data_IF_336938225589
#
_entry.id   IF_336938225589
#
_cell.length_a   1.000
_cell.length_b   1.000
_cell.length_c   1.000
_cell.angle_alpha   90.00
_cell.angle_beta   90.00
_cell.angle_gamma   90.00
#
_symmetry.space_group_name_H-M   'P 1'
#
loop_
_entity.id
_entity.type
_entity.pdbx_description
1 polymer ?
#
# COMPACT_ATOMS: atom_id res chain seq x y z
N UNK A 1 8.12 7.11 -32.02
CA UNK A 1 7.79 5.69 -31.29
C UNK A 1 6.18 6.15 -30.19
N UNK A 2 5.79 5.04 -30.61
CA UNK A 2 4.24 5.63 -30.11
C UNK A 2 4.60 4.38 -28.38
N UNK A 3 3.62 5.24 -27.27
CA UNK A 3 3.29 4.79 -26.36
C UNK A 3 1.83 4.41 -26.31
N UNK A 4 1.41 3.00 -26.36
CA UNK A 4 0.12 2.81 -26.20
C UNK A 4 -0.23 2.34 -24.65
N UNK A 5 -1.65 3.01 -24.44
CA UNK A 5 -2.13 3.15 -23.15
C UNK A 5 -3.29 1.32 -23.14
N UNK A 6 -2.88 0.89 -22.30
CA UNK A 6 -3.88 -0.36 -22.33
C UNK A 6 -4.50 -0.64 -20.69
N UNK A 7 -5.86 -1.09 -20.99
CA UNK A 7 -6.65 -1.25 -19.62
C UNK A 7 -7.33 -2.78 -20.12
N UNK A 8 -8.01 -3.00 -18.46
CA UNK A 8 -8.72 -4.53 -18.52
C UNK A 8 -8.09 -5.50 -19.16
N UNK A 9 -8.61 -6.15 -19.74
CA UNK A 9 -8.22 -7.83 -20.24
C UNK A 9 -7.27 -7.35 -21.12
N UNK A 10 -6.92 -6.15 -21.77
CA UNK A 10 -5.88 -5.87 -22.68
C UNK A 10 -4.17 -5.58 -22.33
N UNK A 11 -4.48 -6.11 -20.52
CA UNK A 11 -3.46 -6.10 -19.76
C UNK A 11 -2.34 -7.09 -19.98
N UNK A 12 -3.24 -8.12 -20.18
CA UNK A 12 -3.12 -9.65 -20.23
C UNK A 12 -2.33 -10.41 -21.66
N UNK A 13 -2.06 -9.29 -22.37
CA UNK A 13 -1.32 -9.68 -23.70
C UNK A 13 -0.43 -8.98 -23.31
N UNK A 14 0.30 -8.91 -22.19
CA UNK A 14 1.67 -8.48 -21.61
C UNK A 14 2.21 -9.79 -20.88
N UNK A 15 2.00 -10.41 -20.84
CA UNK A 15 2.19 -11.80 -19.86
C UNK A 15 3.34 -12.64 -20.68
N UNK A 16 3.20 -12.66 -22.09
CA UNK A 16 4.49 -13.12 -22.62
C UNK A 16 5.75 -11.94 -22.16
N UNK A 17 5.79 -10.91 -22.24
CA UNK A 17 7.07 -10.40 -21.66
C UNK A 17 7.67 -9.78 -20.15
N UNK A 18 6.17 -10.20 -19.37
CA UNK A 18 6.62 -10.51 -18.29
C UNK A 18 7.00 -11.34 -18.02
N UNK A 19 6.86 -12.95 -18.03
CA UNK A 19 7.40 -13.78 -17.69
C UNK A 19 8.92 -14.04 -18.64
N UNK A 20 9.03 -13.29 -20.02
CA UNK A 20 10.41 -12.85 -20.47
C UNK A 20 11.32 -12.10 -19.45
N UNK A 21 10.65 -11.70 -18.83
CA UNK A 21 11.98 -10.67 -17.72
C UNK A 21 11.94 -10.90 -16.56
N UNK A 22 10.58 -11.37 -15.49
CA UNK A 22 10.55 -12.20 -14.33
C UNK A 22 10.40 -13.36 -14.01
N UNK A 23 11.10 -13.88 -15.16
CA UNK A 23 11.43 -15.83 -15.39
C UNK A 23 11.82 -16.00 -13.42
N UNK A 24 11.87 -15.63 -12.57
CA UNK A 24 12.30 -15.75 -11.20
C UNK A 24 10.81 -16.10 -10.89
N UNK A 25 9.91 -15.19 -11.17
CA UNK A 25 8.07 -15.80 -10.73
C UNK A 25 7.38 -16.99 -11.00
N UNK A 26 6.85 -17.90 -10.19
CA UNK A 26 6.63 -18.96 -10.27
C UNK A 26 5.47 -18.45 -11.11
N UNK A 27 5.00 -20.12 -11.81
CA UNK A 27 3.85 -20.21 -12.46
C UNK A 27 2.53 -19.30 -11.94
N UNK A 28 2.30 -20.22 -10.70
CA UNK A 28 1.27 -19.77 -9.88
C UNK A 28 1.06 -18.68 -9.27
N UNK A 29 2.28 -18.09 -9.34
CA UNK A 29 1.69 -16.39 -8.61
C UNK A 29 1.55 -16.00 -10.14
N UNK A 30 2.37 -16.00 -11.30
CA UNK A 30 2.37 -15.41 -12.96
C UNK A 30 0.56 -15.42 -13.47
N UNK A 31 -0.06 -16.49 -13.04
CA UNK A 31 -1.51 -16.50 -12.96
C UNK A 31 -2.50 -15.94 -11.73
N UNK A 32 -1.80 -16.15 -10.75
CA UNK A 32 -2.77 -15.31 -10.03
C UNK A 32 -2.20 -13.76 -10.20
N UNK A 33 -1.45 -13.10 -10.79
CA UNK A 33 -1.33 -11.91 -11.23
C UNK A 33 -1.88 -11.15 -12.19
N UNK A 34 -1.71 -12.28 -13.22
CA UNK A 34 -2.63 -11.96 -14.69
C UNK A 34 -4.31 -12.32 -14.47
N UNK A 35 -4.96 -13.24 -13.42
CA UNK A 35 -6.04 -13.06 -13.14
C UNK A 35 -6.31 -12.23 -12.38
N UNK A 36 -6.28 -11.64 -11.44
CA UNK A 36 -6.37 -11.49 -10.04
C UNK A 36 -6.17 -9.55 -9.98
N UNK A 37 -4.65 -9.14 -10.43
CA UNK A 37 -4.60 -7.98 -10.52
C UNK A 37 -4.13 -7.29 -11.73
N UNK A 38 -4.11 -8.19 -13.00
CA UNK A 38 -3.56 -7.04 -14.37
C UNK A 38 -4.44 -6.15 -15.20
N UNK A 39 -5.51 -6.92 -14.39
CA UNK A 39 -6.69 -6.34 -15.46
C UNK A 39 -7.44 -4.81 -14.56
N UNK A 40 -6.69 -4.88 -13.73
CA UNK A 40 -7.12 -3.46 -12.53
C UNK A 40 -5.97 -2.25 -12.72
N UNK A 41 -5.25 -3.04 -13.87
CA UNK A 41 -4.15 -1.74 -14.05
C UNK A 41 -4.12 -0.69 -15.09
N UNK A 42 -3.44 0.54 -15.02
CA UNK A 42 -3.43 1.24 -16.33
C UNK A 42 -1.78 0.97 -17.14
N UNK A 43 -1.86 -0.09 -18.25
CA UNK A 43 -1.14 -0.31 -19.00
C UNK A 43 -0.02 0.84 -19.67
N UNK A 44 1.09 0.74 -20.05
CA UNK A 44 1.68 1.39 -20.85
C UNK A 44 2.68 0.61 -21.83
N UNK A 45 2.37 0.29 -23.38
CA UNK A 45 3.33 -0.35 -23.63
C UNK A 45 4.01 -0.14 -24.98
N UNK A 46 5.14 -0.05 -25.39
CA UNK A 46 5.83 0.22 -26.23
C UNK A 46 6.11 -1.06 -27.65
N UNK A 47 6.10 -0.75 -28.94
CA UNK A 47 5.61 -2.13 -29.49
C UNK A 47 4.46 -2.65 -30.09
N UNK A 48 4.55 -3.75 -30.46
CA UNK A 48 3.25 -4.59 -30.85
C UNK A 48 3.50 -5.78 -29.62
N UNK A 49 2.16 -6.82 -29.66
CA UNK A 49 2.22 -7.94 -28.75
C UNK A 49 3.06 -8.85 -29.73
N UNK A 50 4.58 -9.47 -28.91
CA UNK A 50 4.70 -9.23 -27.73
C UNK A 50 5.71 -7.59 -27.80
N UNK A 51 5.64 -7.19 -26.27
CA UNK A 51 5.56 -5.92 -26.85
C UNK A 51 7.18 -5.96 -26.71
N UNK A 52 8.16 -4.28 -27.00
CA UNK A 52 9.51 -4.67 -26.19
C UNK A 52 9.75 -3.82 -24.87
N UNK A 53 8.62 -3.02 -24.39
CA UNK A 53 8.27 -2.36 -23.23
C UNK A 53 7.19 -2.40 -22.52
N UNK A 54 7.29 -2.42 -21.21
CA UNK A 54 6.09 -2.45 -20.50
C UNK A 54 5.88 -1.94 -18.98
N UNK A 55 5.23 -1.30 -18.47
CA UNK A 55 4.79 -0.97 -17.42
C UNK A 55 3.63 -0.68 -16.67
N UNK A 56 3.11 -1.06 -15.65
CA UNK A 56 1.94 -0.90 -14.95
C UNK A 56 1.56 0.55 -13.97
N UNK A 57 0.49 0.55 -13.67
CA UNK A 57 0.29 1.62 -12.59
C UNK A 57 -1.16 1.00 -11.86
N UNK A 58 -0.68 0.66 -10.83
CA UNK A 58 -2.07 -0.41 -9.85
C UNK A 58 -1.89 0.70 -8.76
N UNK A 59 -3.34 0.64 -9.18
CA UNK A 59 -4.10 1.54 -8.07
C UNK A 59 -4.39 1.30 -6.51
N UNK A 60 -3.92 1.81 -5.68
CA UNK A 60 -4.20 1.89 -4.19
C UNK A 60 -4.79 3.15 -3.58
N UNK A 61 -5.61 2.48 -2.18
CA UNK A 61 -6.46 3.67 -1.79
C UNK A 61 -5.47 3.83 -0.50
N UNK A 62 -4.71 5.02 -0.32
CA UNK A 62 -4.10 5.15 1.11
C UNK A 62 -4.52 6.34 1.73
N UNK A 63 -4.99 5.91 3.03
CA UNK A 63 -5.11 7.32 4.04
C UNK A 63 -4.31 7.63 4.33
N UNK A 64 -4.06 9.23 4.16
CA UNK A 64 -3.34 10.23 4.52
C UNK A 64 -3.76 11.08 5.26
N UNK A 65 -3.41 10.98 6.69
CA UNK A 65 -4.03 11.86 7.52
C UNK A 65 -5.37 11.18 7.69
N UNK A 66 -6.36 12.60 8.20
CA UNK A 66 -7.60 12.01 7.66
C UNK A 66 -8.38 12.03 6.57
N UNK A 67 -7.70 11.65 5.24
CA UNK A 67 -8.22 12.03 4.04
C UNK A 67 -7.57 10.73 3.10
N UNK A 68 -8.55 10.24 2.54
CA UNK A 68 -8.24 8.65 1.78
C UNK A 68 -7.82 9.68 0.14
N UNK A 69 -7.21 9.30 -0.57
CA UNK A 69 -6.51 8.97 -1.70
C UNK A 69 -6.04 7.92 -2.70
N UNK A 70 -7.03 7.55 -3.66
CA UNK A 70 -6.17 6.63 -4.61
C UNK A 70 -4.39 7.42 -5.20
N UNK A 71 -3.91 6.65 -5.22
CA UNK A 71 -2.16 6.40 -5.86
C UNK A 71 -2.16 5.88 -6.18
N UNK A 72 -0.95 6.27 -7.51
CA UNK A 72 -0.70 4.64 -8.24
C UNK A 72 0.77 4.30 -7.43
N UNK A 73 0.77 2.78 -8.00
CA UNK A 73 1.67 1.68 -7.65
C UNK A 73 2.38 1.43 -8.73
N UNK A 74 4.13 1.64 -9.18
CA UNK A 74 4.41 1.61 -10.25
C UNK A 74 4.60 0.11 -10.32
N UNK A 75 4.51 -0.62 -11.13
CA UNK A 75 4.74 -2.35 -10.94
C UNK A 75 5.12 -2.25 -12.72
N UNK A 76 5.89 -3.92 -12.71
CA UNK A 76 5.90 -4.38 -14.19
C UNK A 76 6.70 -3.91 -15.27
N UNK A 77 7.78 -3.32 -14.67
CA UNK A 77 8.44 -2.23 -15.28
C UNK A 77 9.39 -3.09 -16.10
N UNK A 78 9.13 -3.26 -17.54
CA UNK A 78 9.94 -4.29 -17.98
C UNK A 78 10.37 -4.08 -19.56
N UNK A 79 11.77 -4.14 -20.36
CA UNK A 79 12.08 -4.00 -21.32
C UNK A 79 12.60 -5.36 -22.01
N UNK A 80 12.38 -6.34 -22.61
CA UNK A 80 12.65 -7.13 -23.49
C UNK A 80 13.95 -7.06 -23.91
N UNK A 81 14.99 -7.85 -23.74
CA UNK A 81 16.60 -7.82 -23.89
C UNK A 81 17.28 -7.61 -24.38
N UNK A 82 16.72 -7.16 -26.12
CA UNK A 82 17.18 -7.11 -27.46
C UNK A 82 16.67 -5.31 -27.47
N UNK A 83 15.70 -4.71 -26.52
CA UNK A 83 15.47 -3.61 -26.65
C UNK A 83 15.46 -2.74 -25.75
N UNK A 84 16.83 -3.54 -24.51
CA UNK A 84 17.68 -2.73 -23.67
C UNK A 84 18.64 -1.27 -24.25
N UNK A 85 18.56 -0.25 -23.33
CA UNK A 85 19.60 0.91 -23.36
C UNK A 85 19.11 1.52 -25.04
N UNK A 86 17.42 1.22 -25.13
CA UNK A 86 16.91 2.45 -26.23
C UNK A 86 16.31 3.42 -25.60
N UNK A 87 16.11 3.58 -24.53
CA UNK A 87 15.65 4.65 -23.33
C UNK A 87 13.82 4.23 -22.99
N UNK A 88 13.56 2.96 -23.64
CA UNK A 88 11.94 2.85 -23.08
C UNK A 88 11.61 2.86 -21.80
N UNK A 89 12.18 2.13 -21.03
CA UNK A 89 11.79 2.70 -19.56
C UNK A 89 11.47 3.72 -19.23
N UNK A 90 12.75 4.99 -19.40
CA UNK A 90 12.69 6.46 -19.62
C UNK A 90 11.83 7.13 -20.15
N UNK A 91 11.26 6.70 -21.43
CA UNK A 91 9.78 6.93 -22.15
C UNK A 91 8.98 6.93 -21.18
N UNK A 92 8.55 5.53 -21.20
CA UNK A 92 7.52 5.10 -19.99
C UNK A 92 7.37 5.63 -19.17
N UNK A 93 8.17 5.95 -17.98
CA UNK A 93 7.94 6.41 -16.77
C UNK A 93 7.73 8.27 -17.11
N UNK A 94 8.75 8.88 -17.76
CA UNK A 94 8.23 10.14 -18.27
C UNK A 94 6.47 10.46 -19.13
N UNK A 95 6.47 9.58 -19.65
CA UNK A 95 4.76 9.68 -20.02
C UNK A 95 3.65 9.31 -18.66
N UNK A 96 4.01 8.17 -18.11
CA UNK A 96 3.40 8.26 -16.80
C UNK A 96 3.23 9.04 -15.76
N UNK A 97 4.51 9.99 -15.51
CA UNK A 97 4.13 11.30 -14.56
C UNK A 97 3.73 12.41 -15.26
N UNK A 98 3.59 12.55 -16.50
CA UNK A 98 2.73 13.76 -16.98
C UNK A 98 1.59 13.23 -16.87
N UNK A 99 0.98 12.06 -17.10
CA UNK A 99 -0.68 11.68 -17.09
C UNK A 99 -1.15 11.90 -15.75
N UNK A 100 0.00 11.21 -14.52
CA UNK A 100 -0.27 11.15 -13.27
C UNK A 100 -0.44 12.52 -13.06
N UNK A 101 0.22 13.60 -13.06
CA UNK A 101 0.42 15.13 -12.76
C UNK A 101 -0.77 15.87 -13.58
N UNK A 102 -1.67 15.34 -14.51
CA UNK A 102 -2.54 16.09 -15.14
C UNK A 102 -3.81 15.35 -14.60
N UNK A 103 -3.83 14.23 -13.84
CA UNK A 103 -4.57 13.59 -12.82
C UNK A 103 -4.42 14.38 -11.44
N UNK A 104 -3.47 15.43 -10.68
CA UNK A 104 -3.17 15.70 -9.93
C UNK A 104 -3.37 14.65 -8.52
N UNK A 105 -2.04 13.85 -9.21
CA UNK A 105 -1.78 12.71 -8.31
C UNK A 105 -1.08 13.33 -7.58
N UNK A 106 -0.90 13.55 -6.44
CA UNK A 106 0.37 14.21 -5.35
C UNK A 106 1.68 13.22 -5.49
N UNK A 107 1.70 11.62 -5.46
CA UNK A 107 2.93 11.28 -5.59
C UNK A 107 3.00 9.95 -6.23
N UNK A 108 3.50 8.97 -6.57
CA UNK A 108 3.65 7.74 -7.04
C UNK A 108 4.94 6.95 -6.10
N UNK A 109 4.76 6.03 -5.87
CA UNK A 109 5.11 4.93 -5.36
C UNK A 109 5.96 3.80 -5.53
N UNK A 110 6.77 2.78 -5.82
CA UNK A 110 7.03 1.31 -6.48
C UNK A 110 8.43 0.59 -5.27
N UNK A 111 8.31 -0.33 -5.32
CA UNK A 111 9.46 -1.42 -4.47
C UNK A 111 10.05 -1.77 -5.67
N UNK A 112 11.47 -1.35 -5.93
CA UNK A 112 12.35 -1.67 -6.61
C UNK A 112 13.65 -2.49 -6.31
N UNK A 113 13.39 -3.36 -7.77
CA UNK A 113 14.67 -4.26 -8.04
C UNK A 113 15.78 -4.23 -7.79
N UNK A 114 16.37 -2.82 -8.32
CA UNK A 114 17.33 -2.31 -7.94
C UNK A 114 17.66 -0.62 -8.13
N UNK A 115 17.24 -0.04 -6.66
CA UNK A 115 16.91 1.21 -6.14
C UNK A 115 17.91 2.18 -7.38
N UNK A 116 19.34 2.08 -7.76
CA UNK A 116 20.04 2.94 -8.83
C UNK A 116 18.89 3.13 -10.22
N UNK A 117 18.59 2.15 -10.47
CA UNK A 117 17.51 2.54 -11.64
C UNK A 117 16.51 3.06 -11.89
N UNK A 118 15.88 4.16 -10.76
CA UNK A 118 14.94 4.99 -10.02
C UNK A 118 15.48 5.84 -9.23
N UNK A 119 16.87 5.80 -8.86
CA UNK A 119 17.06 7.50 -8.75
C UNK A 119 17.03 8.39 -9.30
N UNK A 120 17.66 8.13 -10.80
CA UNK A 120 17.93 9.07 -11.82
C UNK A 120 16.45 9.63 -12.38
N UNK A 121 15.52 9.25 -11.51
CA UNK A 121 14.22 9.19 -11.86
C UNK A 121 13.53 10.76 -10.45
N UNK A 122 14.31 10.71 -9.80
CA UNK A 122 13.89 11.70 -8.07
C UNK A 122 13.36 10.99 -7.31
N UNK A 123 13.20 9.42 -7.48
CA UNK A 123 12.51 8.50 -6.30
C UNK A 123 13.55 8.13 -5.10
N UNK A 124 12.74 8.00 -4.18
CA UNK A 124 13.61 8.04 -2.87
C UNK A 124 13.00 6.95 -1.64
N UNK A 125 13.68 6.45 -0.64
CA UNK A 125 13.28 5.61 -0.09
C UNK A 125 12.58 5.97 1.25
N UNK A 126 10.93 5.82 1.37
CA UNK A 126 10.11 6.19 2.66
C UNK A 126 9.69 5.83 3.16
N UNK A 127 10.02 3.77 3.14
CA UNK A 127 9.62 3.03 3.92
C UNK A 127 10.77 2.30 3.95
N UNK A 128 10.79 1.48 5.31
CA UNK A 128 11.56 0.37 5.63
C UNK A 128 10.69 -0.69 6.65
N UNK A 129 10.61 -1.66 5.97
CA UNK A 129 9.48 -2.63 6.64
C UNK A 129 10.71 -3.39 7.68
N UNK A 130 10.09 -3.54 9.13
CA UNK A 130 10.26 -4.50 9.75
C UNK A 130 11.07 -5.79 9.58
N UNK A 131 11.68 -6.59 9.23
CA UNK A 131 11.97 -8.05 9.07
C UNK A 131 11.33 -8.58 10.00
N UNK A 132 10.75 -10.25 10.37
CA UNK A 132 10.86 -11.06 10.87
C UNK A 132 11.05 -12.49 10.53
N UNK A 133 11.66 -12.86 11.85
CA UNK A 133 12.17 -14.34 11.75
C UNK A 133 11.63 -15.41 12.53
N UNK A 134 11.72 -16.78 12.33
CA UNK A 134 10.71 -17.16 13.08
C UNK A 134 12.27 -17.77 14.72
N UNK A 135 12.07 -18.00 15.47
CA UNK A 135 12.45 -18.18 16.78
C UNK A 135 13.17 -19.92 16.43
N UNK A 136 11.80 -20.54 16.37
CA UNK A 136 12.51 -22.01 15.78
C UNK A 136 12.03 -22.54 14.73
N UNK A 137 12.54 -22.54 13.66
CA UNK A 137 11.43 -22.94 12.26
C UNK A 137 11.19 -24.09 12.80
N UNK A 138 11.49 -25.03 12.79
CA UNK A 138 11.50 -26.63 13.42
C UNK A 138 9.86 -26.70 14.10
N UNK A 139 9.33 -25.76 15.24
CA UNK A 139 8.11 -25.73 16.16
C UNK A 139 7.32 -24.76 15.59
N UNK A 140 7.76 -23.98 14.33
CA UNK A 140 6.32 -23.27 13.58
C UNK A 140 5.75 -24.31 12.37
N UNK A 141 6.87 -24.82 11.81
CA UNK A 141 6.20 -26.22 10.90
C UNK A 141 5.20 -27.11 11.64
N UNK A 142 5.59 -27.35 12.91
CA UNK A 142 5.07 -28.37 13.99
C UNK A 142 3.73 -27.42 14.20
N UNK A 143 3.72 -26.20 14.19
CA UNK A 143 2.57 -25.08 14.84
C UNK A 143 1.47 -25.06 13.49
N UNK A 144 2.18 -24.71 12.44
CA UNK A 144 1.28 -24.48 11.12
C UNK A 144 0.62 -26.15 11.29
N UNK A 145 1.44 -27.17 10.73
CA UNK A 145 0.83 -28.55 10.75
C UNK A 145 0.13 -28.72 11.67
N UNK A 146 0.36 -28.61 12.77
CA UNK A 146 -0.49 -29.02 14.07
C UNK A 146 -1.88 -28.45 13.97
N UNK A 147 -2.29 -27.30 13.56
CA UNK A 147 -3.58 -26.29 13.63
C UNK A 147 -3.55 -27.10 12.47
N UNK A 148 -3.12 -27.16 11.14
CA UNK A 148 -3.93 -27.56 10.47
C UNK A 148 -4.68 -29.35 10.52
N UNK A 149 -4.08 -29.90 12.24
CA UNK A 149 -4.25 -30.97 12.53
C UNK A 149 -5.47 -30.97 13.77
N UNK A 150 -5.69 -30.00 14.25
CA UNK A 150 -6.32 -29.84 15.23
C UNK A 150 -7.77 -29.46 15.10
N UNK A 151 -7.96 -28.68 13.56
CA UNK A 151 -8.68 -27.99 13.40
C UNK A 151 -9.44 -29.80 12.14
N UNK A 152 -9.00 -30.63 12.21
CA UNK A 152 -9.58 -31.96 11.82
C UNK A 152 -10.60 -32.57 13.63
N UNK A 153 -9.65 -31.97 14.53
CA UNK A 153 -10.46 -32.99 15.73
C UNK A 153 -11.65 -32.01 16.60
N UNK A 154 -11.23 -30.32 16.45
CA UNK A 154 -12.48 -29.75 16.69
C UNK A 154 -13.74 -29.68 15.81
N UNK A 155 -14.39 -30.88 16.55
CA UNK A 155 -15.58 -30.77 16.24
C UNK A 155 -16.15 -29.40 16.89
N UNK A 156 -16.40 -28.38 16.69
CA UNK A 156 -16.91 -26.99 16.99
C UNK A 156 -18.12 -27.55 16.53
N UNK A 157 -18.85 -27.60 17.21
CA UNK A 157 -20.25 -27.32 17.04
C UNK A 157 -21.18 -26.81 16.61
N UNK A 158 -21.43 -26.78 15.17
CA UNK A 158 -22.47 -25.65 14.42
C UNK A 158 -23.06 -25.03 15.78
N UNK A 159 -22.76 -23.87 16.56
CA UNK A 159 -23.63 -23.22 16.85
C UNK A 159 -24.47 -22.93 15.51
N UNK A 160 -25.74 -23.00 15.50
CA UNK A 160 -26.36 -22.21 14.17
C UNK A 160 -26.04 -20.75 14.48
N UNK A 161 -25.70 -20.30 13.21
CA UNK A 161 -25.51 -18.61 13.48
C UNK A 161 -26.36 -18.48 12.98
N UNK A 162 -27.23 -17.82 13.70
CA UNK A 162 -28.41 -17.07 13.56
C UNK A 162 -28.19 -15.52 12.49
N UNK A 163 -27.62 -15.74 11.31
CA UNK A 163 -27.88 -14.16 10.88
C UNK A 163 -29.20 -13.63 11.08
N UNK A 164 -29.60 -12.33 11.48
CA UNK A 164 -31.04 -12.39 11.90
C UNK A 164 -30.83 -11.03 10.35
N UNK A 165 -31.57 -11.49 9.07
CA UNK A 165 -32.25 -11.15 7.86
C UNK A 165 -32.51 -9.62 7.99
N UNK A 166 -33.23 -9.53 9.08
CA UNK A 166 -33.51 -8.33 9.68
C UNK A 166 -32.69 -6.79 9.29
N UNK A 167 -31.70 -6.94 9.61
CA UNK A 167 -30.73 -5.50 9.75
C UNK A 167 -30.26 -5.59 8.45
N UNK A 168 -30.59 -5.99 7.24
CA UNK A 168 -30.29 -4.97 5.87
C UNK A 168 -31.12 -3.80 5.49
N UNK A 169 -32.17 -3.80 6.51
CA UNK A 169 -33.64 -2.66 5.91
C UNK A 169 -33.41 -1.75 6.58
N UNK A 170 -32.67 -1.40 7.52
CA UNK A 170 -32.61 -0.34 8.86
C UNK A 170 -31.68 0.68 8.76
N UNK A 171 -30.85 0.58 7.71
CA UNK A 171 -29.90 1.87 7.11
C UNK A 171 -30.85 3.09 6.69
N UNK A 172 -31.66 3.80 7.39
CA UNK A 172 -32.42 4.83 6.97
C UNK A 172 -32.84 6.00 8.15
N UNK A 173 -31.61 5.90 9.27
CA UNK A 173 -32.15 7.28 9.95
C UNK A 173 -31.12 7.76 11.16
N UNK A 174 -30.90 9.05 11.26
CA UNK A 174 -30.12 9.39 12.42
C UNK A 174 -29.12 8.83 13.17
N UNK A 175 -27.61 9.78 13.23
CA UNK A 175 -26.78 9.63 14.14
C UNK A 175 -27.18 9.40 15.90
N UNK A 176 -27.46 8.41 16.14
CA UNK A 176 -27.44 7.78 17.34
C UNK A 176 -25.91 8.25 17.99
N UNK A 177 -25.61 9.17 18.80
CA UNK A 177 -24.53 9.03 19.72
C UNK A 177 -24.47 8.12 20.60
N UNK A 178 -24.35 6.52 20.38
CA UNK A 178 -24.04 5.50 21.63
C UNK A 178 -22.84 5.18 22.04
N UNK A 179 -22.22 5.77 23.34
CA UNK A 179 -21.52 5.44 23.67
C UNK A 179 -20.82 3.91 23.46
N UNK A 180 -19.54 3.15 23.36
CA UNK A 180 -18.95 1.82 22.77
C UNK A 180 -19.15 1.23 23.81
N UNK A 181 -19.78 0.31 23.52
CA UNK A 181 -19.34 -1.20 24.18
C UNK A 181 -18.09 -1.88 23.66
N UNK A 182 -17.15 -1.91 24.14
CA UNK A 182 -15.75 -2.84 23.65
C UNK A 182 -16.58 -4.50 23.75
N UNK A 183 -16.63 -4.92 22.26
CA UNK A 183 -16.55 -6.04 21.61
C UNK A 183 -17.33 -5.65 20.15
N UNK A 184 -16.22 -5.76 18.67
CA UNK A 184 -16.75 -5.45 17.98
C UNK A 184 -17.40 -6.54 17.50
N UNK A 185 -17.09 -7.79 18.13
CA UNK A 185 -17.63 -9.05 17.78
C UNK A 185 -18.90 -9.12 18.23
N UNK A 186 -19.50 -9.44 19.53
CA UNK A 186 -20.55 -9.57 19.97
C UNK A 186 -21.58 -8.98 18.69
N UNK A 187 -21.22 -7.70 18.04
CA UNK A 187 -22.63 -7.82 16.61
C UNK A 187 -22.77 -8.99 15.74
N UNK A 188 -21.86 -9.97 16.16
CA UNK A 188 -21.73 -10.77 14.90
C UNK A 188 -22.46 -12.39 15.26
N UNK A 189 -22.68 -12.24 17.13
CA UNK A 189 -22.86 -13.35 17.13
C UNK A 189 -21.94 -14.44 17.66
N UNK A 190 -20.62 -14.00 17.47
CA UNK A 190 -19.74 -15.16 18.02
C UNK A 190 -19.66 -14.71 19.29
N UNK A 191 -20.16 -15.78 20.30
CA UNK A 191 -19.66 -16.14 21.53
C UNK A 191 -18.17 -16.12 21.86
N UNK A 192 -17.56 -15.65 23.11
CA UNK A 192 -16.00 -16.09 23.43
C UNK A 192 -15.22 -17.12 23.32
N UNK A 193 -15.64 -17.30 22.12
CA UNK A 193 -14.84 -19.38 21.96
C UNK A 193 -14.12 -19.31 21.51
N UNK A 194 -13.89 -18.19 20.42
CA UNK A 194 -12.32 -17.94 19.64
C UNK A 194 -11.37 -17.82 20.61
N UNK A 195 -10.28 -18.66 20.67
CA UNK A 195 -8.98 -18.40 21.17
C UNK A 195 -8.04 -19.07 20.48
N UNK A 196 -6.94 -18.48 20.44
CA UNK A 196 -6.03 -18.87 19.68
C UNK A 196 -5.51 -18.99 18.33
N UNK A 197 -4.89 -19.36 17.47
CA UNK A 197 -4.45 -18.80 15.96
C UNK A 197 -4.72 -19.77 14.60
N UNK A 198 -5.49 -18.90 14.31
CA UNK A 198 -6.25 -19.19 13.01
C UNK A 198 -5.83 -19.10 11.67
N UNK A 199 -6.14 -20.14 10.77
CA UNK A 199 -5.94 -19.57 9.41
C UNK A 199 -7.24 -19.00 8.77
N UNK A 200 -6.95 -17.82 8.31
CA UNK A 200 -7.84 -17.08 7.59
C UNK A 200 -8.71 -18.12 6.74
N UNK A 201 -7.92 -18.81 5.97
CA UNK A 201 -8.29 -19.58 4.46
C UNK A 201 -9.34 -21.06 5.14
N UNK A 202 -9.37 -21.55 5.88
CA UNK A 202 -9.54 -22.30 6.77
C UNK A 202 -11.18 -21.88 7.36
N UNK A 203 -10.82 -20.31 8.26
CA UNK A 203 -12.00 -19.82 9.00
C UNK A 203 -12.75 -19.65 7.77
N UNK A 204 -12.41 -19.26 6.78
CA UNK A 204 -13.39 -18.86 5.37
C UNK A 204 -14.30 -20.10 5.18
N UNK A 205 -13.70 -21.30 5.23
CA UNK A 205 -14.37 -22.49 4.43
C UNK A 205 -15.19 -22.95 5.39
N UNK A 206 -14.87 -22.89 6.82
CA UNK A 206 -15.54 -23.83 7.52
C UNK A 206 -16.48 -22.77 7.92
N UNK A 207 -16.64 -21.38 8.20
CA UNK A 207 -17.54 -20.45 8.47
C UNK A 207 -18.12 -19.31 6.88
N UNK A 208 -18.70 -19.97 6.14
CA UNK A 208 -18.86 -19.22 5.19
C UNK A 208 -19.47 -17.72 5.29
N UNK A 209 -20.23 -17.83 6.23
CA UNK A 209 -20.77 -16.09 6.92
C UNK A 209 -20.00 -15.43 7.83
N UNK A 210 -18.63 -15.98 8.00
CA UNK A 210 -18.13 -15.09 8.85
C UNK A 210 -17.47 -13.98 8.40
N UNK A 211 -17.51 -13.04 8.61
CA UNK A 211 -16.75 -11.72 8.12
C UNK A 211 -15.13 -11.80 8.42
N UNK A 212 -14.82 -12.24 8.73
CA UNK A 212 -13.00 -12.44 9.08
C UNK A 212 -12.42 -11.44 8.01
N UNK A 213 -12.48 -11.15 7.13
CA UNK A 213 -11.84 -10.23 6.36
C UNK A 213 -12.34 -9.04 6.50
N UNK A 214 -13.26 -8.88 7.16
CA UNK A 214 -13.73 -7.34 7.25
C UNK A 214 -13.14 -7.13 9.12
N UNK A 215 -13.52 -7.88 9.46
CA UNK A 215 -12.97 -8.00 11.11
C UNK A 215 -11.25 -7.74 10.96
N UNK A 216 -10.50 -8.26 9.93
CA UNK A 216 -9.11 -8.57 9.96
C UNK A 216 -8.40 -6.81 9.49
N UNK A 217 -9.47 -6.32 8.57
CA UNK A 217 -9.48 -4.89 7.80
C UNK A 217 -9.93 -3.79 8.89
N UNK A 218 -10.76 -3.74 9.78
CA UNK A 218 -11.28 -3.27 10.78
C UNK A 218 -9.79 -3.07 12.08
N UNK A 219 -9.63 -4.07 12.48
CA UNK A 219 -8.33 -4.62 13.05
C UNK A 219 -7.04 -4.01 12.76
N UNK A 220 -6.40 -3.88 11.53
CA UNK A 220 -5.45 -3.46 10.71
C UNK A 220 -5.50 -1.86 10.37
N UNK A 221 -5.99 -1.33 9.94
CA UNK A 221 -6.61 0.06 9.81
C UNK A 221 -6.67 0.85 11.70
N UNK A 222 -7.03 0.09 12.32
CA UNK A 222 -6.84 0.94 14.06
C UNK A 222 -5.80 0.93 14.27
N UNK A 223 -4.98 -0.35 13.88
CA UNK A 223 -3.36 -0.20 14.42
C UNK A 223 -2.87 0.23 13.79
N UNK A 224 -2.74 0.31 12.02
CA UNK A 224 -2.28 1.18 10.76
C UNK A 224 -2.37 3.04 11.76
N UNK A 225 -3.82 3.68 11.97
CA UNK A 225 -4.22 4.65 12.59
C UNK A 225 -3.71 5.36 13.45
N UNK A 226 -3.38 4.76 14.79
CA UNK A 226 -2.21 4.54 15.98
C UNK A 226 -0.88 4.97 15.17
N UNK A 227 -0.22 4.17 14.70
CA UNK A 227 1.14 4.45 14.51
C UNK A 227 1.90 4.84 13.25
N UNK A 228 0.65 5.10 12.26
CA UNK A 228 1.20 5.85 10.60
C UNK A 228 0.46 7.04 10.51
N UNK A 229 0.96 8.17 9.60
CA UNK A 229 0.15 9.05 8.97
C UNK A 229 -0.11 8.38 7.33
N UNK A 230 0.45 7.92 6.77
CA UNK A 230 0.07 7.50 5.66
C UNK A 230 0.62 6.37 5.66
N UNK A 231 -0.88 5.26 5.02
CA UNK A 231 -0.45 3.66 4.89
C UNK A 231 -1.68 3.53 3.77
N UNK A 232 -1.62 2.16 3.52
CA UNK A 232 -2.67 1.55 2.88
C UNK A 232 -4.18 1.23 3.00
N UNK A 233 -4.84 1.59 2.82
CA UNK A 233 -6.08 1.71 3.63
C UNK A 233 -6.78 -0.17 2.87
N UNK A 234 -6.97 -0.34 4.34
CA UNK A 234 -7.32 -1.82 4.46
C UNK A 234 -8.71 -2.26 4.81
N UNK A 235 -9.24 -2.91 3.45
CA UNK A 235 -10.65 -3.35 2.94
C UNK A 235 -10.93 -4.20 2.65
N UNK A 236 -11.99 -5.12 2.69
CA UNK A 236 -12.25 -6.56 2.60
C UNK A 236 -11.61 -6.80 1.62
N UNK A 237 -11.98 -6.52 0.22
CA UNK A 237 -11.40 -6.84 -1.44
C UNK A 237 -10.27 -6.77 -1.26
N UNK A 238 -9.17 -5.95 -0.27
CA UNK A 238 -7.84 -6.10 -0.04
C UNK A 238 -7.46 -7.09 0.55
N UNK A 239 -8.00 -7.60 1.82
CA UNK A 239 -7.67 -8.86 2.12
C UNK A 239 -7.95 -10.23 1.27
N UNK A 240 -8.76 -10.13 0.25
CA UNK A 240 -9.39 -11.29 -0.83
C UNK A 240 -7.98 -11.00 -1.96
N UNK A 241 -7.64 -10.47 -1.80
CA UNK A 241 -6.51 -10.00 -2.68
C UNK A 241 -5.39 -11.05 -1.66
N UNK A 242 -4.69 -10.38 -0.89
CA UNK A 242 -3.92 -10.84 0.32
C UNK A 242 -3.88 -12.32 -0.15
N UNK A 243 -5.30 -12.58 0.73
CA UNK A 243 -5.12 -14.28 0.74
C UNK A 243 -5.06 -15.23 -0.66
N UNK A 244 -5.40 -14.70 -1.50
CA UNK A 244 -5.38 -15.28 -2.92
C UNK A 244 -3.23 -15.13 -3.61
N UNK A 245 -3.03 -13.87 -3.34
CA UNK A 245 -1.71 -13.96 -3.85
C UNK A 245 -0.68 -14.96 -2.85
N UNK A 246 -0.74 -14.68 -1.20
CA UNK A 246 -0.37 -15.71 -0.33
C UNK A 246 -0.90 -17.41 -0.70
N UNK A 247 -1.79 -17.62 -1.00
CA UNK A 247 -2.36 -18.77 -1.22
C UNK A 247 -1.20 -19.40 -2.74
N UNK A 248 -1.26 -17.68 -3.37
CA UNK A 248 -0.28 -18.76 -5.25
C UNK A 248 1.17 -18.69 -4.76
N UNK A 249 1.63 -18.07 -3.50
CA UNK A 249 3.25 -18.14 -3.17
C UNK A 249 3.23 -19.42 -2.02
N UNK A 250 2.13 -20.02 -1.63
CA UNK A 250 2.22 -20.95 -0.85
C UNK A 250 2.29 -20.94 0.80
N UNK A 251 1.70 -19.86 1.14
CA UNK A 251 1.37 -19.29 1.91
C UNK A 251 -0.17 -18.78 2.57
N UNK A 252 -0.03 -18.30 3.46
CA UNK A 252 -1.48 -17.92 4.39
C UNK A 252 -1.44 -16.53 4.85
N UNK A 253 -2.75 -15.99 5.64
CA UNK A 253 -2.54 -15.15 6.74
C UNK A 253 -3.04 -16.37 8.04
N UNK A 254 -2.46 -15.85 9.31
CA UNK A 254 -2.56 -16.25 10.60
C UNK A 254 -3.39 -15.46 11.54
N UNK A 255 -4.51 -15.67 11.96
CA UNK A 255 -5.05 -14.19 12.97
C UNK A 255 -5.18 -15.40 14.48
N UNK A 256 -4.36 -14.43 15.71
CA UNK A 256 -4.73 -14.49 16.73
C UNK A 256 -5.67 -13.96 17.33
N UNK A 257 -6.72 -15.16 17.89
CA UNK A 257 -8.04 -14.56 18.43
C UNK A 257 -7.72 -14.74 20.54
N UNK A 258 -8.07 -13.80 21.23
CA UNK A 258 -8.18 -13.97 22.88
C UNK A 258 -10.14 -13.34 22.88
N UNK A 259 -10.45 -14.46 23.66
CA UNK A 259 -11.82 -14.15 23.95
C UNK A 259 -12.84 -13.59 22.88
N UNK A 260 -12.74 -14.32 21.55
CA UNK A 260 -13.32 -13.65 20.74
C UNK A 260 -12.82 -12.46 19.72
N UNK A 261 -11.30 -11.92 20.54
CA UNK A 261 -10.92 -10.14 19.77
C UNK A 261 -10.11 -10.90 18.70
N UNK A 262 -9.67 -10.24 17.86
CA UNK A 262 -8.19 -10.29 16.78
C UNK A 262 -7.48 -9.44 17.70
N UNK A 263 -6.26 -10.36 18.24
CA UNK A 263 -5.04 -9.70 19.22
C UNK A 263 -4.07 -9.29 18.00
N UNK A 264 -3.50 -9.92 16.89
CA UNK A 264 -2.19 -10.47 15.86
C UNK A 264 -3.17 -11.20 15.04
N UNK A 265 -1.79 -10.62 13.76
CA UNK A 265 -2.03 -11.58 12.93
C UNK A 265 -0.83 -11.42 12.20
N UNK A 266 -0.40 -12.18 11.06
CA UNK A 266 0.79 -12.34 10.51
C UNK A 266 0.04 -12.97 9.32
N UNK A 267 1.24 -12.16 8.06
CA UNK A 267 1.43 -12.80 6.60
C UNK A 267 2.53 -13.46 6.46
N UNK A 268 2.41 -14.78 5.60
CA UNK A 268 3.70 -15.00 5.11
C UNK A 268 3.74 -15.49 3.42
N UNK A 269 4.49 -16.08 3.00
CA UNK A 269 4.73 -16.85 1.61
C UNK A 269 5.87 -18.12 2.00
N UNK A 270 5.53 -18.74 1.17
CA UNK A 270 7.06 -20.25 0.95
C UNK A 270 7.73 -20.05 -0.56
N UNK A 271 8.88 -20.05 -0.37
CA UNK A 271 9.43 -20.75 -1.20
C UNK A 271 10.46 -21.72 -1.14
N UNK A 272 10.01 -23.01 -1.74
CA UNK A 272 10.66 -23.89 -1.18
C UNK A 272 10.45 -24.11 0.46
N UNK A 273 11.59 -24.47 1.22
CA UNK A 273 11.59 -25.11 2.33
C UNK A 273 11.01 -23.85 3.07
N UNK A 274 11.74 -22.23 2.59
CA UNK A 274 12.17 -20.69 3.07
C UNK A 274 10.49 -20.37 3.73
N UNK A 275 10.46 -19.94 4.94
CA UNK A 275 9.47 -19.16 5.17
C UNK A 275 9.62 -17.81 5.00
N UNK A 276 8.89 -17.22 4.20
CA UNK A 276 9.23 -15.51 4.53
C UNK A 276 7.73 -14.49 5.41
N UNK A 277 8.37 -14.16 6.57
CA UNK A 277 7.35 -13.27 6.96
C UNK A 277 7.33 -12.15 6.39
N UNK A 278 5.65 -11.78 5.52
CA UNK A 278 5.65 -10.47 4.61
C UNK A 278 4.96 -9.20 5.49
N UNK A 279 4.02 -9.80 6.85
CA UNK A 279 3.30 -8.82 7.60
C UNK A 279 3.15 -9.24 8.51
N UNK A 280 3.79 -8.26 9.86
CA UNK A 280 2.90 -8.51 11.16
C UNK A 280 2.37 -7.35 11.99
N UNK A 281 0.95 -7.72 12.39
CA UNK A 281 0.22 -6.23 13.25
C UNK A 281 -0.26 -7.17 14.47
N UNK A 282 0.66 -6.90 15.98
CA UNK A 282 0.26 -7.21 17.19
C UNK A 282 -0.36 -6.08 17.77
N UNK A 283 -1.25 -5.88 18.59
CA UNK A 283 -2.15 -5.46 19.48
C UNK A 283 -1.00 -4.95 20.71
N UNK A 284 -0.26 -5.96 20.69
CA UNK A 284 0.72 -6.00 21.81
C UNK A 284 2.26 -6.10 21.31
N UNK A 285 2.95 -5.83 21.79
CA UNK A 285 4.29 -6.63 21.25
C UNK A 285 4.60 -8.17 21.76
N UNK A 286 5.09 -8.90 21.14
CA UNK A 286 5.36 -10.01 21.79
C UNK A 286 3.91 -11.06 21.85
N UNK A 287 2.76 -10.75 21.17
CA UNK A 287 1.80 -11.79 20.95
C UNK A 287 2.20 -13.16 19.97
N UNK A 288 2.58 -12.78 19.34
CA UNK A 288 2.98 -13.94 18.31
C UNK A 288 4.30 -14.24 18.57
N UNK A 289 4.88 -15.45 19.63
CA UNK A 289 6.03 -15.41 20.50
C UNK A 289 7.20 -15.96 19.88
N UNK A 290 6.62 -16.84 18.61
CA UNK A 290 7.09 -17.76 17.97
C UNK A 290 8.11 -16.69 16.96
N UNK A 291 7.67 -15.74 16.80
CA UNK A 291 8.26 -14.73 15.86
C UNK A 291 9.37 -13.57 16.37
N UNK A 292 9.89 -13.46 15.94
CA UNK A 292 11.26 -12.16 16.25
C UNK A 292 11.64 -11.27 15.35
N UNK A 293 11.45 -9.77 15.48
CA UNK A 293 11.74 -9.17 14.97
C UNK A 293 13.13 -8.63 14.97
N UNK A 294 13.63 -8.05 13.65
CA UNK A 294 15.35 -8.62 13.63
C UNK A 294 15.44 -6.82 13.67
N UNK A 295 16.81 -6.08 14.54
CA UNK A 295 16.93 -5.28 14.20
C UNK A 295 17.14 -4.24 13.35
N UNK A 296 17.84 -5.32 12.29
CA UNK A 296 17.99 -4.36 10.67
C UNK A 296 16.60 -4.38 10.12
N UNK A 297 15.81 -3.17 9.85
CA UNK A 297 15.05 -2.66 8.72
C UNK A 297 15.28 -3.15 7.66
N UNK A 298 14.59 -3.08 6.08
CA UNK A 298 14.74 -3.67 5.00
C UNK A 298 13.92 -2.01 4.32
N UNK A 299 14.77 -1.70 3.62
CA UNK A 299 14.19 -0.38 2.73
C UNK A 299 13.34 -1.26 2.00
N UNK A 300 12.03 -1.27 1.58
CA UNK A 300 11.55 -1.72 0.36
C UNK A 300 10.69 -0.33 -0.81
N UNK A 301 10.09 0.83 -0.42
CA UNK A 301 9.49 1.77 -1.09
C UNK A 301 10.30 2.83 -1.01
N UNK A 302 10.16 3.00 -2.78
CA UNK A 302 10.24 4.43 -3.00
C UNK A 302 9.25 5.45 -3.47
N UNK A 303 9.65 6.62 -3.68
CA UNK A 303 8.58 7.64 -4.03
C UNK A 303 9.05 8.72 -4.75
N UNK A 304 8.12 9.18 -5.48
CA UNK A 304 8.56 10.33 -5.96
C UNK A 304 7.54 11.53 -5.65
N UNK A 305 7.27 12.41 -5.60
CA UNK A 305 6.22 13.51 -5.63
C UNK A 305 5.71 14.24 -7.20
N UNK A 306 4.72 13.78 -7.11
CA UNK A 306 4.56 14.01 -9.19
C UNK A 306 3.49 15.58 -9.19
N UNK A 307 2.74 16.21 -8.19
CA UNK A 307 2.05 17.30 -8.22
C UNK A 307 2.21 17.73 -6.73
N UNK A 308 3.38 18.50 -7.13
CA UNK A 308 3.57 19.34 -5.42
C UNK A 308 2.90 19.86 -4.89
N UNK A 309 2.21 20.79 -5.40
CA UNK A 309 1.06 21.74 -4.77
C UNK A 309 0.01 20.94 -4.25
N UNK A 310 -0.60 19.36 -4.99
CA UNK A 310 -1.34 19.08 -4.13
C UNK A 310 -0.90 17.65 -3.14
N UNK A 311 0.64 17.68 -3.17
CA UNK A 311 1.37 16.88 -1.79
C UNK A 311 1.35 17.87 -0.70
N UNK A 312 1.71 18.95 -0.93
CA UNK A 312 1.77 20.16 0.06
C UNK A 312 0.38 20.49 0.70
N UNK A 313 -0.80 20.23 0.15
CA UNK A 313 -2.15 20.95 0.49
C UNK A 313 -2.47 18.91 1.40
N UNK A 314 -1.85 18.04 1.06
CA UNK A 314 -2.03 17.17 2.29
C UNK A 314 -1.46 17.13 3.48
N UNK A 315 -0.58 17.63 3.65
CA UNK A 315 0.53 18.09 5.18
C UNK A 315 -0.46 18.76 5.58
N UNK A 316 -0.84 18.70 7.30
CA UNK A 316 -1.03 19.26 8.19
C UNK A 316 -0.07 19.76 9.18
N UNK A 317 -0.56 20.46 10.26
CA UNK A 317 0.22 21.31 10.67
C UNK A 317 -0.10 21.19 12.80
N UNK A 318 0.22 20.82 13.12
CA UNK A 318 -0.32 20.85 14.80
C UNK A 318 -0.83 22.55 15.05
N UNK A 319 0.19 23.03 14.74
CA UNK A 319 0.14 24.86 14.89
C UNK A 319 -0.07 25.32 13.48
N UNK A 320 -0.53 26.57 13.48
CA UNK A 320 -0.58 27.25 11.95
C UNK A 320 0.74 28.02 11.98
N UNK A 321 1.82 27.40 11.17
CA UNK A 321 2.74 28.03 10.01
C UNK A 321 3.17 28.37 8.81
N UNK A 322 3.52 29.35 8.64
CA UNK A 322 3.70 29.67 7.16
C UNK A 322 5.36 29.37 7.06
N UNK A 323 6.00 28.75 5.59
CA UNK A 323 6.51 28.62 5.38
C UNK A 323 6.90 29.16 3.60
N UNK A 324 7.94 29.96 3.12
CA UNK A 324 8.49 29.99 1.66
C UNK A 324 9.47 29.33 1.61
N UNK A 325 9.42 28.36 0.21
CA UNK A 325 10.15 27.38 -0.01
C UNK A 325 10.62 27.39 -1.34
N UNK A 326 11.91 27.28 -2.00
CA UNK A 326 11.92 27.10 -3.79
C UNK A 326 12.43 25.22 -3.93
N UNK A 327 11.53 24.72 -5.27
CA UNK A 327 11.83 23.88 -5.20
C UNK A 327 12.13 23.50 -6.87
N UNK A 328 13.07 22.78 -6.57
CA UNK A 328 13.79 22.12 -7.82
C UNK A 328 12.94 20.91 -8.45
N UNK A 329 12.67 21.01 -9.50
CA UNK A 329 12.42 19.54 -10.15
C UNK A 329 12.55 19.97 -11.65
N UNK A 330 13.40 18.67 -12.74
CA UNK A 330 14.02 18.80 -13.75
C UNK A 330 12.88 17.83 -14.54
N UNK A 331 12.72 16.96 -14.38
CA UNK A 331 11.77 15.75 -14.52
C UNK A 331 10.23 16.39 -14.66
N UNK A 332 9.82 17.03 -14.05
CA UNK A 332 7.95 17.83 -14.09
C UNK A 332 8.45 19.46 -13.94
N UNK A 333 8.87 20.25 -14.59
CA UNK A 333 9.43 21.44 -14.39
C UNK A 333 8.39 22.48 -13.83
N UNK A 334 7.13 22.08 -13.98
CA UNK A 334 5.63 22.87 -13.33
C UNK A 334 5.50 22.57 -11.52
N UNK A 335 6.48 21.72 -11.28
CA UNK A 335 6.73 22.05 -10.03
C UNK A 335 7.95 22.47 -9.21
N UNK A 336 9.13 23.18 -10.50
CA UNK A 336 9.77 24.07 -9.76
C UNK A 336 9.36 25.12 -9.68
N UNK A 337 10.19 25.60 -8.71
CA UNK A 337 9.51 27.45 -8.45
C UNK A 337 9.70 27.53 -6.97
N UNK A 338 9.10 29.02 -6.69
CA UNK A 338 8.88 29.55 -4.89
C UNK A 338 7.20 29.06 -4.36
N UNK A 339 6.93 28.96 -3.33
CA UNK A 339 5.88 28.52 -2.93
C UNK A 339 5.84 29.26 -1.44
N UNK A 340 4.94 29.86 -1.62
CA UNK A 340 4.09 30.25 0.22
C UNK A 340 3.16 29.01 0.81
N UNK A 341 3.75 28.63 1.16
CA UNK A 341 3.01 27.01 2.40
C UNK A 341 2.50 27.85 3.37
N UNK A 342 1.06 27.50 4.02
CA UNK A 342 0.51 28.37 4.80
C UNK A 342 -0.51 26.60 5.41
N UNK A 343 0.33 25.98 6.45
CA UNK A 343 0.05 24.79 7.16
C UNK A 343 -1.24 25.19 8.34
N UNK A 344 -2.05 24.79 8.38
CA UNK A 344 -2.75 24.25 9.69
C UNK A 344 -3.43 23.14 9.93
N UNK A 345 -4.50 23.10 11.16
CA UNK A 345 -4.52 21.65 11.87
C UNK A 345 -5.66 21.16 10.50
N UNK A 346 -6.57 21.92 9.93
CA UNK A 346 -7.78 21.95 9.23
C UNK A 346 -6.98 21.60 7.67
N UNK A 347 -5.48 21.33 7.42
CA UNK A 347 -5.30 21.34 6.00
C UNK A 347 -3.97 22.72 5.71
N UNK A 348 -3.77 22.24 4.20
CA UNK A 348 -2.66 23.65 4.33
C UNK A 348 -3.31 24.05 2.83
N UNK A 349 -2.74 25.85 2.42
CA UNK A 349 -3.12 26.32 1.84
C UNK A 349 -1.57 26.47 0.90
N UNK A 350 -1.66 26.48 -0.29
CA UNK A 350 -0.33 26.77 -1.42
C UNK A 350 -0.60 27.71 -2.23
N UNK A 351 0.66 28.49 -2.48
CA UNK A 351 0.45 29.90 -3.20
C UNK A 351 1.95 29.93 -3.93
N UNK A 352 1.84 29.38 -5.21
CA UNK A 352 3.23 29.49 -6.14
C UNK A 352 3.15 31.10 -6.58
N UNK A 353 4.64 31.50 -6.26
CA UNK A 353 4.89 32.75 -6.25
C UNK A 353 5.74 32.56 -7.74
N UNK A 354 4.71 33.45 -8.54
CA UNK A 354 5.23 34.00 -9.77
C UNK A 354 6.39 35.39 -9.89
N UNK A 355 7.16 35.51 -10.21
CA UNK A 355 8.76 36.18 -9.73
C UNK A 355 8.37 37.32 -11.41
N UNK A 356 8.04 36.72 -12.60
CA UNK A 356 7.49 37.32 -13.86
C UNK A 356 6.52 38.34 -13.87
N UNK A 357 5.54 38.27 -12.22
CA UNK A 357 4.21 38.91 -12.48
C UNK A 357 4.62 40.61 -11.38
N UNK A 358 5.12 41.77 -12.37
CA UNK A 358 5.34 42.89 -11.88
C UNK A 358 4.87 43.14 -10.43
N UNK A 359 2.92 43.08 -10.61
CA UNK A 359 2.36 43.45 -9.35
C UNK A 359 2.35 42.62 -8.50
N UNK A 360 2.29 41.07 -8.76
CA UNK A 360 2.94 40.00 -7.48
C UNK A 360 4.04 40.39 -7.07
N UNK A 361 4.89 41.11 -7.65
CA UNK A 361 6.12 41.14 -7.01
C UNK A 361 6.69 42.07 -6.18
N UNK A 362 5.93 43.27 -6.19
CA UNK A 362 5.23 44.15 -5.49
C UNK A 362 4.35 43.98 -4.13
N UNK A 363 3.61 42.70 -4.43
CA UNK A 363 2.56 42.75 -3.16
C UNK A 363 3.94 41.76 -1.85
N UNK A 364 4.92 41.24 -2.57
CA UNK A 364 5.75 40.09 -1.90
C UNK A 364 7.29 40.80 -1.78
N UNK A 365 7.74 41.70 -0.67
CA UNK A 365 8.98 41.84 -0.57
C UNK A 365 9.67 41.20 -0.10
N UNK A 366 10.16 40.33 -0.64
CA UNK A 366 11.88 39.51 -0.61
C UNK A 366 13.04 39.65 0.81
N UNK A 367 12.39 40.99 0.94
CA UNK A 367 13.10 41.57 2.55
C UNK A 367 12.60 41.08 3.60
N UNK A 368 11.24 40.94 3.42
CA UNK A 368 9.98 40.97 4.51
C UNK A 368 9.59 39.07 4.67
N UNK A 369 10.06 38.49 3.17
CA UNK A 369 8.93 36.82 3.61
C UNK A 369 10.58 36.20 2.89
N UNK A 370 12.22 36.13 3.87
CA UNK A 370 12.91 35.36 3.14
C UNK A 370 12.63 33.93 2.66
N UNK A 371 13.19 33.02 1.74
CA UNK A 371 13.18 31.72 1.54
C UNK A 371 13.79 31.48 2.84
N UNK A 372 12.87 30.13 3.16
CA UNK A 372 13.02 29.00 4.63
C UNK A 372 13.84 28.21 4.08
N UNK A 373 13.58 27.56 3.24
CA UNK A 373 14.61 26.68 2.87
C UNK A 373 14.42 26.33 0.76
N UNK A 374 15.43 25.75 0.50
CA UNK A 374 15.71 25.80 -0.95
C UNK A 374 15.68 24.04 -1.46
N UNK A 375 15.33 23.23 -1.83
CA UNK A 375 15.95 21.85 -2.12
C UNK A 375 15.21 21.01 -3.42
N UNK A 376 15.87 20.17 -3.32
CA UNK A 376 15.30 19.44 -4.68
C UNK A 376 14.09 18.45 -4.45
N UNK A 377 13.29 18.42 -5.61
CA UNK A 377 12.12 17.92 -5.24
C UNK A 377 11.80 16.13 -4.61
N UNK A 378 12.89 15.35 -4.82
CA UNK A 378 13.64 14.27 -3.93
C UNK A 378 14.16 13.87 -2.51
N UNK A 379 14.38 15.31 -2.31
CA UNK A 379 14.67 15.43 -0.69
C UNK A 379 13.38 16.04 -0.10
N UNK A 380 12.49 16.81 -0.67
CA UNK A 380 11.26 17.36 -0.10
C UNK A 380 10.02 16.14 -0.15
N UNK A 381 10.47 15.42 -0.90
CA UNK A 381 9.27 13.83 -0.74
C UNK A 381 10.48 12.81 0.66
N UNK A 382 11.40 12.99 1.06
CA UNK A 382 11.80 12.52 2.62
C UNK A 382 10.84 13.33 3.45
N UNK A 383 11.33 14.96 3.44
CA UNK A 383 11.06 15.33 4.10
C UNK A 383 9.47 15.60 4.95
N UNK A 384 8.35 15.44 3.91
CA UNK A 384 7.05 15.10 3.52
C UNK A 384 6.86 14.20 4.31
N UNK A 385 6.98 13.02 3.51
CA UNK A 385 6.47 11.47 3.52
C UNK A 385 7.10 11.10 4.67
N UNK A 386 6.86 11.02 5.93
CA UNK A 386 7.11 10.35 7.17
C UNK A 386 6.42 9.67 8.17
N UNK A 387 6.80 8.54 9.10
CA UNK A 387 5.46 8.27 9.55
C UNK A 387 4.38 6.99 8.02
N UNK A 388 5.34 6.52 7.44
CA UNK A 388 4.67 5.70 6.15
C UNK A 388 4.66 4.40 6.56
N UNK A 389 3.85 3.53 6.31
CA UNK A 389 3.42 2.64 6.06
C UNK A 389 2.89 2.07 4.80
N UNK A 390 3.49 1.58 3.68
CA UNK A 390 3.39 1.14 2.42
C UNK A 390 4.14 -0.10 2.36
N UNK A 391 3.41 -1.55 2.76
CA UNK A 391 3.71 -2.61 2.65
C UNK A 391 3.42 -3.70 1.54
N UNK A 392 3.36 -3.16 0.40
CA UNK A 392 2.90 -3.84 -1.01
C UNK A 392 4.62 -4.33 -1.84
N UNK A 393 4.25 -5.92 -1.60
CA UNK A 393 5.37 -6.46 -2.09
C UNK A 393 4.35 -7.11 -3.33
N UNK A 394 5.11 -7.14 -4.92
CA UNK A 394 4.49 -7.43 -5.91
C UNK A 394 5.57 -8.08 -6.67
#
# INVERSE_FOLDING_TARGET
>A
MGINRIEGEACKTTRTLWEEVFYEDSVQFTDYYFENKATKNIGYVIGQAPYDAMMFRTPYTLQIGEVQKEISYIVGVATRKECRHRGYMRTLLRHSFREMYKEKMPFTFLMPANPAIYEPFDFKYIYERDVWELREPGRVVSILESLTFQEKECELRAAEFIYDDQMENEVKSEPIVAECPNSSLGKYGINNELNGLYSVRNLQKQFQRFPILKLLAEFANQYLKEYYNIYVHRDTAYYEIQLKESEAQNGDIYVLFEQGEIKAFFLYAKEGEEIFIQEVIEEKEGMLDFLQKVEKKKPIIMTRIIHLEEMMKLVCSKEKKTMVIEIEDELIPENAGIYRWIMAPDGSKVIKIDLNNSEKKKKMDLKADPIDASMHIRDFATWVLNGVCINEIV
#
